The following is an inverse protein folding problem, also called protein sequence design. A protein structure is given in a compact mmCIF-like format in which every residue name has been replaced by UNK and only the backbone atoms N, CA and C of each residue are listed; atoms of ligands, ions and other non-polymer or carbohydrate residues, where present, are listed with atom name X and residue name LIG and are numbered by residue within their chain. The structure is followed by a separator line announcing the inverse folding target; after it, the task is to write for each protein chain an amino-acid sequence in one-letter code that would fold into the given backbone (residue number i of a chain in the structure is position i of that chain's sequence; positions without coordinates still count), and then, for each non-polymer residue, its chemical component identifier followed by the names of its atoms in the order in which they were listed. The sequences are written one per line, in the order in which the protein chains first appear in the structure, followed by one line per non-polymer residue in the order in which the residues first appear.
data_IF_418071414987
#
_entry.id   IF_418071414987
#
_cell.length_a   1.000
_cell.length_b   1.000
_cell.length_c   1.000
_cell.angle_alpha   90.00
_cell.angle_beta   90.00
_cell.angle_gamma   90.00
#
_symmetry.space_group_name_H-M   'P 1'
#
loop_
_entity.id
_entity.type
_entity.pdbx_description
1 polymer ?
#
# COMPACT_ATOMS: atom_id res chain seq x y z
N UNK A 1 -7.87 11.06 -8.53
CA UNK A 1 -7.59 9.42 -7.83
C UNK A 1 -7.18 9.53 -6.49
N UNK A 2 -7.61 8.57 -5.79
CA UNK A 2 -7.49 8.39 -4.26
C UNK A 2 -7.58 6.66 -3.81
N UNK A 3 -6.53 6.42 -3.29
CA UNK A 3 -6.92 5.32 -2.78
C UNK A 3 -6.21 5.14 -1.66
N UNK A 4 -6.72 3.93 -0.94
CA UNK A 4 -5.94 3.25 0.24
C UNK A 4 -5.03 2.05 0.43
N UNK A 5 -4.04 1.86 0.52
CA UNK A 5 -3.30 1.03 0.88
C UNK A 5 -3.19 0.13 2.18
N UNK A 6 -3.64 -1.36 2.42
CA UNK A 6 -3.14 -1.54 3.62
C UNK A 6 -2.09 -3.00 3.25
N UNK A 7 -0.78 -2.51 4.70
CA UNK A 7 -0.18 -3.72 4.77
C UNK A 7 -0.84 -4.78 5.54
N UNK A 8 -0.91 -6.00 5.39
CA UNK A 8 -1.07 -7.11 6.28
C UNK A 8 0.18 -8.77 6.00
N UNK A 9 -0.09 -9.25 7.33
CA UNK A 9 0.95 -10.20 7.24
C UNK A 9 0.79 -11.19 7.20
N UNK A 10 0.76 -12.31 6.54
CA UNK A 10 0.67 -13.77 6.53
C UNK A 10 -0.64 -13.71 5.97
N UNK A 11 -1.64 -13.35 5.39
CA UNK A 11 -3.04 -13.31 4.75
C UNK A 11 -3.46 -12.33 4.28
N UNK A 12 -4.00 -12.23 2.87
CA UNK A 12 -4.82 -10.99 2.68
C UNK A 12 -5.87 -10.49 3.53
N UNK A 13 -6.40 -11.53 4.32
CA UNK A 13 -7.44 -10.98 5.57
C UNK A 13 -7.22 -11.04 6.80
N UNK A 14 -5.90 -11.01 6.67
CA UNK A 14 -5.84 -10.84 8.15
C UNK A 14 -5.72 -9.32 8.86
N UNK A 15 -6.00 -9.13 9.55
CA UNK A 15 -5.89 -7.34 10.37
C UNK A 15 -4.97 -6.50 9.80
N UNK A 16 -4.65 -5.47 9.22
CA UNK A 16 -3.40 -4.65 8.66
C UNK A 16 -2.75 -4.25 9.89
N UNK A 17 -1.16 -4.60 9.63
CA UNK A 17 -0.68 -3.74 10.82
C UNK A 17 -0.20 -1.98 10.10
N UNK A 18 -0.45 -1.71 9.19
CA UNK A 18 -0.42 -0.05 8.63
C UNK A 18 -1.31 0.01 7.41
N UNK A 19 -1.24 0.96 7.04
CA UNK A 19 -1.99 1.82 6.12
C UNK A 19 -1.85 2.86 5.68
N UNK A 20 -1.98 3.49 4.48
CA UNK A 20 -2.19 4.94 4.13
C UNK A 20 -2.27 5.31 2.66
N UNK A 21 -2.95 6.30 3.10
CA UNK A 21 -3.58 6.84 1.69
C UNK A 21 -2.57 7.17 0.14
N UNK A 22 -2.88 7.04 -0.83
CA UNK A 22 -2.80 7.77 -2.11
C UNK A 22 -3.06 8.15 -2.81
N UNK A 23 -2.74 9.33 -3.40
CA UNK A 23 -3.33 10.24 -4.34
C UNK A 23 -2.88 10.58 -5.81
N UNK A 24 -3.58 11.11 -6.88
CA UNK A 24 -3.05 11.72 -8.35
C UNK A 24 -1.55 12.11 -7.63
N UNK A 25 -0.55 11.72 -8.73
CA UNK A 25 1.09 11.90 -9.04
C UNK A 25 1.10 13.23 -10.08
N UNK A 26 -0.10 13.10 -11.09
CA UNK A 26 0.02 13.71 -12.44
C UNK A 26 0.15 12.96 -13.61
N UNK A 27 0.64 11.56 -13.43
CA UNK A 27 0.55 10.55 -14.27
C UNK A 27 0.64 9.44 -14.18
N UNK A 28 0.23 8.41 -15.37
CA UNK A 28 1.33 6.72 -14.79
C UNK A 28 2.73 7.22 -14.56
N UNK A 29 3.11 7.81 -15.08
CA UNK A 29 4.51 7.70 -15.16
C UNK A 29 4.96 8.76 -13.87
N UNK A 30 4.42 9.74 -13.09
CA UNK A 30 5.12 10.51 -12.46
C UNK A 30 5.16 9.96 -11.01
N UNK A 31 5.77 9.73 -10.27
CA UNK A 31 6.21 8.80 -9.37
C UNK A 31 6.53 9.70 -7.95
N UNK A 32 5.77 9.14 -6.68
CA UNK A 32 6.04 9.91 -5.36
C UNK A 32 6.65 8.68 -4.45
N UNK A 33 7.21 8.66 -3.73
CA UNK A 33 7.64 7.66 -2.27
C UNK A 33 6.30 8.36 -1.39
N UNK A 34 5.81 7.16 -0.92
CA UNK A 34 4.68 7.91 0.09
C UNK A 34 5.44 7.05 1.74
N UNK A 35 5.08 7.43 2.93
CA UNK A 35 5.35 7.08 3.58
C UNK A 35 4.45 6.14 4.73
N UNK A 36 4.87 5.53 4.98
CA UNK A 36 3.57 4.64 5.87
C UNK A 36 4.04 4.58 7.48
N UNK A 37 3.11 4.27 8.30
CA UNK A 37 3.01 4.26 10.02
C UNK A 37 2.92 2.54 9.62
N UNK A 38 3.82 1.89 10.52
CA UNK A 38 3.88 0.21 10.47
C UNK A 38 4.10 -0.32 11.60
N UNK A 39 2.40 -0.47 12.30
CA UNK A 39 2.92 -0.84 13.66
C UNK A 39 4.44 -2.41 13.62
N UNK A 40 4.72 -2.24 14.99
CA UNK A 40 5.76 -3.13 15.42
C UNK A 40 5.76 -4.39 14.80
N UNK A 41 6.34 -5.31 13.80
CA UNK A 41 6.17 -6.29 13.72
C UNK A 41 7.75 -7.25 14.31
N UNK A 42 7.86 -8.62 14.36
CA UNK A 42 9.05 -9.54 14.45
C UNK A 42 8.87 -10.61 13.40
N UNK A 43 9.81 -11.08 13.27
CA UNK A 43 9.84 -12.41 12.51
C UNK A 43 9.99 -12.56 11.19
N UNK A 44 9.61 -13.50 10.14
CA UNK A 44 9.60 -13.96 8.70
C UNK A 44 7.96 -13.62 8.45
N UNK A 45 7.83 -13.26 7.33
CA UNK A 45 6.34 -13.19 7.75
C UNK A 45 6.20 -12.99 5.27
N UNK A 46 5.25 -13.46 5.09
CA UNK A 46 4.82 -13.10 3.70
C UNK A 46 4.07 -11.67 3.97
N UNK A 47 4.15 -10.53 3.17
CA UNK A 47 3.71 -9.61 3.30
C UNK A 47 2.31 -9.27 1.74
N UNK A 48 1.44 -8.46 2.40
CA UNK A 48 0.27 -8.40 1.28
C UNK A 48 -0.12 -7.05 1.11
N UNK A 49 0.18 -6.36 0.25
CA UNK A 49 -0.33 -4.92 -0.03
C UNK A 49 -1.89 -4.95 -0.91
N UNK A 50 -3.01 -4.10 -0.25
CA UNK A 50 -3.99 -4.64 -0.55
C UNK A 50 -4.29 -3.02 -0.88
N UNK A 51 -4.93 -2.73 -2.42
CA UNK A 51 -5.10 -1.62 -3.48
C UNK A 51 -6.70 -1.39 -2.98
N UNK A 52 -6.96 -0.11 -1.97
CA UNK A 52 -8.57 -0.39 -1.98
C UNK A 52 -8.75 1.10 -3.00
N UNK A 53 -10.20 1.30 -3.51
CA UNK A 53 -10.45 2.72 -4.46
C UNK A 53 -12.30 2.39 -4.08
N UNK A 54 -12.35 3.65 -4.23
CA UNK A 54 -14.18 4.55 -4.47
C UNK A 54 -14.83 3.45 -6.07
N UNK A 55 -13.88 3.04 -6.74
CA UNK A 55 -13.97 3.12 -8.12
C UNK A 55 -13.02 1.62 -8.79
N UNK A 56 -13.61 1.04 -9.60
CA UNK A 56 -13.65 -0.44 -10.51
C UNK A 56 -12.29 -0.16 -11.74
N UNK A 57 -12.11 0.81 -12.15
CA UNK A 57 -10.75 1.33 -12.55
C UNK A 57 -9.51 1.12 -11.85
N UNK A 58 -8.05 0.84 -13.37
CA UNK A 58 -6.73 1.07 -12.74
C UNK A 58 -6.73 2.48 -12.28
N UNK A 59 -5.93 2.69 -11.06
CA UNK A 59 -5.48 4.13 -10.48
C UNK A 59 -4.31 3.82 -9.64
N UNK A 60 -3.39 3.19 -9.98
CA UNK A 60 -2.47 3.18 -9.05
C UNK A 60 -1.10 2.32 -9.92
N UNK A 61 -0.35 2.80 -10.09
CA UNK A 61 0.98 1.46 -10.68
C UNK A 61 2.16 1.87 -9.20
N UNK A 62 2.89 0.23 -9.01
CA UNK A 62 3.69 -0.11 -8.26
C UNK A 62 5.11 0.18 -8.45
N UNK A 63 6.23 0.32 -8.08
CA UNK A 63 7.50 0.48 -8.92
C UNK A 63 8.19 -0.41 -7.89
N UNK A 64 8.09 0.23 -6.38
CA UNK A 64 8.85 -0.48 -5.35
C UNK A 64 8.62 -0.23 -3.54
N UNK A 65 8.71 -0.94 -3.23
CA UNK A 65 8.17 -0.58 -1.32
C UNK A 65 9.86 -0.93 -0.40
N UNK A 66 9.87 -1.10 0.42
CA UNK A 66 10.93 -0.84 1.43
C UNK A 66 10.35 -1.12 2.96
N UNK A 67 11.15 -1.96 3.50
CA UNK A 67 11.26 -1.52 5.26
C UNK A 67 12.47 -0.97 5.63
N UNK A 68 12.50 -0.11 6.61
CA UNK A 68 13.99 0.70 7.28
C UNK A 68 14.24 -0.46 7.97
#
# INVERSE_FOLDING_TARGET
MSGLVQVRLGSPTAPPVGSFAIASTGGWQSWRTVPADIGRTTGTHDVYLTFDSGQPADFANLNWFTFG
#
